data_IF_734291919330
#
_entry.id   IF_734291919330
#
_cell.length_a   1.000
_cell.length_b   1.000
_cell.length_c   1.000
_cell.angle_alpha   90.00
_cell.angle_beta   90.00
_cell.angle_gamma   90.00
#
_symmetry.space_group_name_H-M   'P 1'
#
loop_
_entity.id
_entity.type
_entity.pdbx_description
1 polymer ?
#
# COMPACT_ATOMS: atom_id res chain seq x y z
N UNK A 1 -14.93 17.10 7.76
CA UNK A 1 -15.43 15.90 7.75
C UNK A 1 -16.30 15.70 8.93
N UNK A 2 -17.72 16.00 9.10
CA UNK A 2 -18.72 15.85 10.23
C UNK A 2 -18.33 15.36 11.03
N UNK A 3 -18.07 15.99 12.25
CA UNK A 3 -18.30 15.06 13.78
C UNK A 3 -18.83 14.40 14.21
N UNK A 4 -19.89 13.52 13.33
CA UNK A 4 -20.66 12.55 13.44
C UNK A 4 -19.65 11.53 12.57
N UNK A 5 -19.36 11.67 11.31
CA UNK A 5 -18.92 10.79 10.33
C UNK A 5 -17.78 10.41 10.74
N UNK A 6 -16.94 11.42 11.33
CA UNK A 6 -15.52 10.58 12.09
C UNK A 6 -16.10 9.79 13.28
N UNK A 7 -17.01 9.91 14.27
CA UNK A 7 -17.50 9.19 15.12
C UNK A 7 -17.87 8.05 14.97
N UNK A 8 -18.60 7.30 13.91
CA UNK A 8 -19.67 6.54 13.26
C UNK A 8 -17.93 5.46 12.90
N UNK A 9 -17.23 6.09 11.70
CA UNK A 9 -16.52 5.44 11.44
C UNK A 9 -15.62 4.84 12.41
N UNK A 10 -15.17 5.55 13.24
CA UNK A 10 -14.43 4.74 14.61
C UNK A 10 -14.94 3.90 15.45
N UNK A 11 -16.34 4.19 15.64
CA UNK A 11 -17.00 2.72 16.25
C UNK A 11 -17.08 2.04 15.59
N UNK A 12 -17.21 1.98 14.04
CA UNK A 12 -17.58 0.93 13.17
C UNK A 12 -16.13 -0.07 12.87
N UNK A 13 -14.76 1.14 12.94
CA UNK A 13 -13.60 0.32 13.09
C UNK A 13 -13.33 -0.27 14.10
N UNK A 14 -13.68 0.38 15.81
CA UNK A 14 -13.50 -0.30 16.39
C UNK A 14 -14.06 -1.75 17.20
N UNK A 15 -15.46 -1.43 16.16
CA UNK A 15 -16.23 -2.51 16.51
C UNK A 15 -15.61 -3.88 15.90
N UNK A 16 -15.51 -3.39 14.73
CA UNK A 16 -14.47 -4.73 13.86
C UNK A 16 -12.90 -5.11 14.47
N UNK A 17 -12.47 -4.46 15.12
CA UNK A 17 -11.11 -4.65 15.64
C UNK A 17 -11.43 -5.37 16.40
N UNK A 18 -12.43 -4.98 17.65
CA UNK A 18 -12.74 -6.07 18.46
C UNK A 18 -12.87 -7.31 18.40
N UNK A 19 -13.91 -7.40 17.34
CA UNK A 19 -14.74 -8.82 16.80
C UNK A 19 -13.30 -10.16 16.30
N UNK A 20 -12.49 -9.19 15.24
CA UNK A 20 -11.58 -9.72 15.04
C UNK A 20 -10.45 -10.25 15.93
N UNK A 21 -10.40 -9.30 17.02
CA UNK A 21 -9.39 -9.91 18.22
C UNK A 21 -9.90 -10.90 18.60
N UNK A 22 -11.18 -11.22 19.12
CA UNK A 22 -12.08 -12.54 19.65
C UNK A 22 -11.86 -13.49 18.82
N UNK A 23 -11.83 -13.52 17.40
CA UNK A 23 -11.73 -14.87 16.72
C UNK A 23 -10.74 -15.00 16.59
N UNK A 24 -9.38 -13.92 16.77
CA UNK A 24 -7.92 -14.84 16.48
C UNK A 24 -7.83 -15.40 17.84
N UNK A 25 -7.93 -14.32 19.19
CA UNK A 25 -7.76 -15.23 20.36
C UNK A 25 -8.45 -16.44 20.16
N UNK A 26 -9.72 -16.52 20.00
CA UNK A 26 -10.32 -17.93 19.58
C UNK A 26 -9.63 -19.18 18.81
N UNK A 27 -8.89 -18.59 17.98
CA UNK A 27 -7.94 -19.36 16.99
C UNK A 27 -6.78 -20.07 17.74
N UNK A 28 -5.99 -18.48 18.37
CA UNK A 28 -5.07 -19.46 19.31
C UNK A 28 -5.74 -20.23 20.27
N UNK A 29 -6.47 -20.36 20.77
CA UNK A 29 -6.86 -21.12 22.25
C UNK A 29 -6.82 -22.30 21.53
N UNK A 30 -7.66 -22.72 20.49
CA UNK A 30 -7.50 -24.31 19.79
C UNK A 30 -6.64 -24.73 18.95
N UNK A 31 -5.23 -24.40 18.67
CA UNK A 31 -3.97 -24.67 18.50
C UNK A 31 -4.57 -24.89 17.08
N UNK A 32 -3.55 -26.25 17.27
CA UNK A 32 -3.36 -26.56 15.44
C UNK A 32 -4.56 -27.28 14.61
N UNK A 33 -5.56 -27.22 15.16
CA UNK A 33 -6.68 -27.88 14.56
C UNK A 33 -8.13 -26.85 15.11
N UNK A 34 -8.25 -25.91 14.46
CA UNK A 34 -9.72 -24.62 15.07
C UNK A 34 -10.95 -25.30 14.51
N UNK A 35 -12.25 -24.60 15.25
CA UNK A 35 -13.47 -25.58 14.98
C UNK A 35 -13.69 -24.61 13.72
N UNK A 36 -14.54 -25.31 12.61
CA UNK A 36 -15.12 -24.62 11.75
C UNK A 36 -15.39 -23.34 11.36
N UNK A 37 -16.83 -23.63 12.98
CA UNK A 37 -17.52 -22.53 13.30
C UNK A 37 -16.24 -21.13 13.94
N UNK A 38 -15.33 -21.25 13.80
CA UNK A 38 -14.69 -19.77 14.38
C UNK A 38 -13.53 -19.33 13.21
N UNK A 39 -13.28 -21.07 12.46
CA UNK A 39 -12.51 -20.18 11.33
C UNK A 39 -13.41 -19.33 10.25
N UNK A 40 -14.36 -19.76 10.25
CA UNK A 40 -15.03 -19.47 8.88
C UNK A 40 -15.90 -17.65 9.87
N UNK A 41 -15.98 -17.76 11.07
CA UNK A 41 -16.29 -16.95 11.73
C UNK A 41 -15.09 -15.57 11.77
N UNK A 42 -13.78 -16.00 11.75
CA UNK A 42 -12.93 -15.27 11.61
C UNK A 42 -12.36 -14.41 9.94
N UNK A 43 -13.09 -15.69 9.21
CA UNK A 43 -12.98 -15.20 7.59
C UNK A 43 -13.59 -14.18 7.37
N UNK A 44 -14.86 -14.28 7.62
CA UNK A 44 -15.93 -13.45 7.44
C UNK A 44 -15.64 -11.74 8.17
N UNK A 45 -15.37 -11.60 9.53
CA UNK A 45 -14.98 -10.47 9.54
C UNK A 45 -14.02 -9.90 8.87
N UNK A 46 -13.03 -10.91 8.17
CA UNK A 46 -11.71 -10.10 7.26
C UNK A 46 -12.59 -9.63 5.56
N UNK A 47 -13.23 -10.40 5.33
CA UNK A 47 -14.10 -9.93 4.15
C UNK A 47 -15.29 -9.11 4.40
N UNK A 48 -15.84 -9.04 5.84
CA UNK A 48 -16.55 -7.15 5.65
C UNK A 48 -15.53 -6.17 5.90
N UNK A 49 -14.19 -6.71 6.29
CA UNK A 49 -13.42 -5.69 6.55
C UNK A 49 -12.46 -5.22 5.34
N UNK A 50 -12.26 -6.18 4.54
CA UNK A 50 -11.67 -6.02 3.21
C UNK A 50 -12.70 -4.99 2.70
N UNK A 51 -13.91 -5.36 2.29
CA UNK A 51 -14.88 -5.14 1.11
C UNK A 51 -15.21 -3.62 1.82
N UNK A 52 -15.22 -3.42 3.40
CA UNK A 52 -15.30 -2.43 3.73
C UNK A 52 -14.21 -1.25 3.62
N UNK A 53 -12.98 -1.68 3.49
CA UNK A 53 -11.75 -1.00 2.66
C UNK A 53 -11.80 -0.69 1.30
N UNK A 54 -12.25 -1.55 0.64
CA UNK A 54 -12.42 -1.21 -0.65
C UNK A 54 -13.57 -0.15 -1.32
N UNK A 55 -14.37 -0.69 -0.60
CA UNK A 55 -15.57 0.18 -0.94
C UNK A 55 -15.30 1.94 -0.44
N UNK A 56 -14.30 2.17 0.97
CA UNK A 56 -13.95 4.01 1.47
C UNK A 56 -12.77 3.84 0.57
N UNK A 57 -11.54 3.41 0.31
CA UNK A 57 -10.65 3.61 -0.86
C UNK A 57 -11.25 4.19 -2.21
N UNK A 58 -12.35 3.77 -2.76
CA UNK A 58 -12.79 4.38 -3.53
C UNK A 58 -13.65 5.69 -3.88
N UNK A 59 -14.73 5.49 -2.34
CA UNK A 59 -15.50 6.96 -2.12
C UNK A 59 -15.01 7.99 -1.43
N UNK A 60 -13.90 8.04 -0.49
CA UNK A 60 -12.33 8.73 -0.31
C UNK A 60 -12.00 9.58 -0.89
N UNK A 61 -11.31 9.39 -2.62
CA UNK A 61 -10.43 9.93 -3.14
C UNK A 61 -11.69 10.79 -3.84
N UNK A 62 -12.59 10.10 -4.44
CA UNK A 62 -14.05 11.01 -4.82
C UNK A 62 -14.31 11.99 -3.86
N UNK A 63 -14.95 11.93 -2.98
CA UNK A 63 -15.25 12.89 -1.92
C UNK A 63 -13.85 13.92 -1.86
N UNK A 64 -12.78 13.55 -1.44
CA UNK A 64 -11.48 14.76 -1.48
C UNK A 64 -11.47 15.38 -2.61
N UNK A 65 -11.86 14.54 -4.10
CA UNK A 65 -11.63 15.59 -5.65
C UNK A 65 -12.69 17.05 -5.62
N UNK A 66 -14.18 16.30 -4.95
CA UNK A 66 -15.22 17.29 -4.81
C UNK A 66 -15.21 18.02 -3.77
N UNK A 67 -14.78 17.87 -2.43
CA UNK A 67 -14.09 18.99 -1.43
C UNK A 67 -13.18 19.72 -1.79
N UNK A 68 -12.24 19.30 -2.44
CA UNK A 68 -10.75 20.04 -2.34
C UNK A 68 -10.12 19.66 -3.81
N UNK A 69 -10.27 19.81 -5.23
CA UNK A 69 -10.46 18.77 -6.26
C UNK A 69 -8.46 19.71 -6.58
N UNK A 70 -8.37 21.08 -6.40
CA UNK A 70 -6.98 21.39 -6.42
C UNK A 70 -5.95 20.24 -5.63
N UNK A 71 -6.13 19.97 -4.08
CA UNK A 71 -5.38 19.37 -3.36
C UNK A 71 -5.63 17.72 -3.85
N UNK A 72 -6.48 17.26 -4.29
CA UNK A 72 -6.49 15.99 -5.21
C UNK A 72 -5.95 15.69 -6.36
N UNK A 73 -5.83 16.57 -7.43
CA UNK A 73 -5.26 16.72 -8.30
C UNK A 73 -3.74 16.57 -8.23
N UNK A 74 -3.34 17.40 -6.87
CA UNK A 74 -2.01 17.52 -6.53
C UNK A 74 -1.08 16.44 -6.17
N UNK A 75 -1.95 15.48 -5.61
CA UNK A 75 -1.47 14.00 -5.07
C UNK A 75 -1.72 13.09 -6.04
N UNK A 76 -2.83 13.17 -6.92
CA UNK A 76 -2.82 12.37 -8.05
C UNK A 76 -1.48 12.59 -8.67
N UNK A 77 -1.10 13.82 -9.21
CA UNK A 77 0.10 14.07 -9.85
C UNK A 77 1.46 13.32 -9.45
N UNK A 78 1.53 13.76 -8.15
CA UNK A 78 2.69 12.84 -7.24
C UNK A 78 2.47 11.47 -7.54
N UNK A 79 1.22 10.58 -7.13
CA UNK A 79 1.12 9.38 -7.79
C UNK A 79 1.83 8.62 -9.19
N UNK A 80 0.75 9.92 -9.90
CA UNK A 80 1.51 9.73 -11.69
C UNK A 80 2.99 9.63 -12.10
N UNK A 81 3.42 10.32 -11.33
CA UNK A 81 5.10 10.82 -11.32
C UNK A 81 5.83 9.47 -11.13
N UNK A 82 5.17 9.08 -9.77
CA UNK A 82 5.82 7.84 -9.59
C UNK A 82 5.67 6.35 -10.17
N UNK A 83 4.24 6.36 -10.89
CA UNK A 83 4.20 5.70 -12.05
C UNK A 83 4.64 5.24 -13.33
N UNK A 84 4.99 7.18 -13.36
CA UNK A 84 5.88 6.88 -15.06
C UNK A 84 7.56 7.02 -14.35
N UNK A 85 7.57 6.90 -13.05
CA UNK A 85 9.19 6.55 -12.89
C UNK A 85 9.31 5.18 -12.97
N UNK A 86 8.49 4.26 -12.42
CA UNK A 86 7.92 2.47 -12.24
C UNK A 86 8.58 2.69 -13.86
N UNK A 87 8.20 2.97 -15.04
CA UNK A 87 8.49 2.55 -16.16
C UNK A 87 9.29 3.00 -16.74
N UNK A 88 9.93 4.17 -16.55
CA UNK A 88 11.40 4.72 -16.69
C UNK A 88 12.70 3.72 -16.02
N UNK A 89 12.44 2.94 -14.52
CA UNK A 89 13.00 2.55 -14.03
C UNK A 89 13.05 0.74 -14.66
N UNK A 90 12.20 0.01 -15.10
CA UNK A 90 12.12 -0.97 -15.97
C UNK A 90 12.57 -0.80 -17.40
N UNK A 91 12.50 0.05 -18.09
CA UNK A 91 12.81 0.11 -19.25
C UNK A 91 14.19 0.09 -19.07
N UNK A 92 14.88 1.22 -18.08
CA UNK A 92 16.17 0.96 -17.82
C UNK A 92 16.99 -0.35 -17.18
N UNK A 93 16.24 -1.59 -16.47
CA UNK A 93 16.77 -2.33 -16.02
C UNK A 93 16.70 -3.30 -17.34
N UNK A 94 17.59 -4.14 -17.47
CA UNK A 94 17.81 -5.53 -17.94
C UNK A 94 18.52 -6.42 -17.16
N UNK A 95 18.52 -8.03 -17.73
CA UNK A 95 18.87 -9.38 -17.14
C UNK A 95 20.69 -9.23 -17.62
N UNK A 96 21.47 -9.32 -16.77
CA UNK A 96 22.85 -9.12 -16.90
C UNK A 96 23.31 -10.65 -16.37
N UNK A 97 22.40 -11.59 -16.43
CA UNK A 97 22.87 -13.02 -15.67
C UNK A 97 22.23 -13.85 -17.16
N UNK A 98 23.55 -15.06 -17.19
CA UNK A 98 23.71 -16.16 -18.38
C UNK A 98 22.70 -17.18 -17.43
N UNK A 99 21.89 -18.27 -18.45
CA UNK A 99 20.77 -18.83 -18.18
C UNK A 99 21.24 -19.96 -16.95
N UNK A 100 22.85 -20.44 -17.07
CA UNK A 100 23.43 -21.20 -15.56
C UNK A 100 23.03 -20.77 -14.65
N UNK A 101 23.52 -19.00 -14.52
CA UNK A 101 23.53 -18.56 -13.43
C UNK A 101 22.19 -18.48 -12.86
N UNK A 102 20.71 -18.18 -13.33
CA UNK A 102 19.23 -17.71 -13.31
C UNK A 102 18.99 -19.29 -13.09
N UNK A 103 19.70 -20.49 -13.42
CA UNK A 103 18.92 -21.81 -13.02
C UNK A 103 19.35 -21.84 -11.42
N UNK A 104 20.72 -21.70 -11.17
CA UNK A 104 21.32 -21.73 -9.77
C UNK A 104 20.63 -21.05 -8.39
N UNK A 105 20.15 -19.91 -9.62
CA UNK A 105 19.49 -18.89 -8.62
C UNK A 105 18.21 -18.74 -8.15
N UNK A 106 17.46 -20.21 -9.15
CA UNK A 106 15.88 -20.22 -8.85
C UNK A 106 15.60 -19.29 -9.21
N UNK A 107 15.93 -18.28 -10.45
CA UNK A 107 14.57 -17.23 -10.77
C UNK A 107 14.99 -17.30 -12.26
N UNK A 108 13.85 -16.49 -12.71
CA UNK A 108 13.98 -16.42 -14.75
C UNK A 108 14.82 -14.36 -14.90
N UNK A 109 14.90 -14.79 -15.95
CA UNK A 109 15.10 -13.74 -16.44
C UNK A 109 14.19 -12.18 -16.79
N UNK A 110 12.83 -12.63 -16.60
CA UNK A 110 11.96 -11.69 -16.00
C UNK A 110 12.18 -10.91 -14.57
N UNK A 111 12.21 -12.10 -14.08
CA UNK A 111 12.47 -12.25 -12.06
C UNK A 111 13.07 -11.32 -12.24
N UNK A 112 14.50 -11.62 -12.82
CA UNK A 112 16.17 -10.69 -12.60
C UNK A 112 15.53 -8.70 -12.97
N UNK A 113 15.36 -8.99 -14.08
CA UNK A 113 14.86 -7.33 -14.57
C UNK A 113 13.79 -6.54 -13.64
N UNK A 114 12.75 -7.36 -13.18
CA UNK A 114 12.00 -6.81 -12.22
C UNK A 114 12.30 -6.44 -11.17
N UNK A 115 13.55 -7.31 -10.69
CA UNK A 115 14.39 -6.81 -9.17
C UNK A 115 15.44 -5.66 -9.34
N UNK A 116 15.99 -5.90 -10.94
CA UNK A 116 16.81 -5.05 -11.35
C UNK A 116 15.89 -3.75 -11.02
N UNK A 117 14.84 -3.45 -11.94
CA UNK A 117 13.90 -2.35 -11.63
C UNK A 117 13.75 -1.51 -10.35
N UNK A 118 13.49 -2.79 -9.57
CA UNK A 118 13.11 -2.62 -8.10
C UNK A 118 14.34 -2.25 -7.33
N UNK A 119 15.39 -2.13 -8.25
CA UNK A 119 16.77 -1.21 -7.32
C UNK A 119 16.48 0.20 -7.89
N UNK A 120 16.97 0.17 -9.07
CA UNK A 120 16.83 1.30 -10.17
C UNK A 120 15.62 2.35 -9.13
N UNK A 121 14.78 1.91 -9.57
CA UNK A 121 13.25 2.52 -8.95
C UNK A 121 13.54 3.36 -7.47
N UNK A 122 14.02 2.59 -6.63
CA UNK A 122 14.41 2.95 -5.59
C UNK A 122 15.73 3.65 -5.09
N UNK A 123 16.73 3.74 -6.22
CA UNK A 123 17.92 4.73 -6.06
C UNK A 123 17.03 6.15 -6.81
N UNK A 124 16.52 6.30 -7.90
CA UNK A 124 15.59 7.32 -8.12
C UNK A 124 14.97 8.05 -7.07
N UNK A 125 13.93 7.23 -6.26
CA UNK A 125 12.94 7.55 -5.26
C UNK A 125 13.96 8.48 -4.20
N UNK A 126 14.70 7.58 -3.52
CA UNK A 126 15.71 7.94 -2.83
C UNK A 126 16.55 9.28 -3.32
N UNK A 127 16.90 9.60 -4.59
CA UNK A 127 18.04 10.93 -4.72
C UNK A 127 16.85 11.84 -4.46
N UNK A 128 15.82 11.87 -5.31
CA UNK A 128 14.59 12.75 -5.59
C UNK A 128 13.92 12.83 -3.87
N UNK A 129 14.27 12.33 -2.81
CA UNK A 129 13.50 12.18 -1.24
C UNK A 129 14.92 13.16 -1.16
N UNK A 130 16.07 12.98 -0.97
CA UNK A 130 17.59 13.56 -0.56
C UNK A 130 16.98 15.24 -1.19
N UNK A 131 16.93 15.39 -2.47
CA UNK A 131 16.36 16.60 -3.37
C UNK A 131 15.29 17.63 -2.54
N UNK A 132 14.40 17.04 -2.18
CA UNK A 132 13.19 16.97 -1.62
C UNK A 132 13.46 17.67 -0.40
N UNK A 133 14.26 16.76 0.32
CA UNK A 133 14.67 17.31 2.00
C UNK A 133 15.19 18.67 1.58
N UNK A 134 16.21 18.98 1.31
CA UNK A 134 17.15 20.24 0.85
C UNK A 134 16.35 21.18 0.73
N UNK A 135 15.32 21.35 -0.75
CA UNK A 135 14.50 22.09 -1.45
C UNK A 135 13.32 22.46 0.31
N UNK A 136 13.10 21.67 0.44
CA UNK A 136 12.02 21.77 1.68
C UNK A 136 12.66 22.65 3.27
N UNK A 137 14.01 22.33 3.21
CA UNK A 137 14.85 22.99 4.43
C UNK A 137 15.25 24.43 3.66
N UNK A 138 15.85 24.85 2.63
CA UNK A 138 15.90 25.97 1.95
C UNK A 138 14.56 26.93 2.12
N UNK A 139 13.68 26.39 1.49
CA UNK A 139 12.08 27.12 1.06
C UNK A 139 11.51 27.35 2.41
N UNK A 140 11.95 27.13 3.72
CA UNK A 140 11.54 26.74 4.84
C UNK A 140 11.68 28.43 5.42
N UNK A 141 13.24 28.83 4.87
CA UNK A 141 14.04 29.82 4.95
C UNK A 141 13.17 31.33 4.46
N UNK A 142 12.83 30.55 3.54
CA UNK A 142 12.12 31.96 2.35
C UNK A 142 10.74 32.43 2.53
N UNK A 143 10.25 31.92 3.21
CA UNK A 143 8.85 31.25 3.76
C UNK A 143 8.62 31.53 5.27
#
# INVERSE_FOLDING_TARGET
MDSLVNKVFKGVSIVLIVVAAIYQIAVFLQGGSPSDSVLDGYFWVAYIAFFLAVVLAILFPIIQIIGNPKAAIRTLLGVVVLVILWFVAYALSDNTFSASELETMGTTADISKIVGAGLIYTYFVFAMAIVAVFYANIASIFK
#
